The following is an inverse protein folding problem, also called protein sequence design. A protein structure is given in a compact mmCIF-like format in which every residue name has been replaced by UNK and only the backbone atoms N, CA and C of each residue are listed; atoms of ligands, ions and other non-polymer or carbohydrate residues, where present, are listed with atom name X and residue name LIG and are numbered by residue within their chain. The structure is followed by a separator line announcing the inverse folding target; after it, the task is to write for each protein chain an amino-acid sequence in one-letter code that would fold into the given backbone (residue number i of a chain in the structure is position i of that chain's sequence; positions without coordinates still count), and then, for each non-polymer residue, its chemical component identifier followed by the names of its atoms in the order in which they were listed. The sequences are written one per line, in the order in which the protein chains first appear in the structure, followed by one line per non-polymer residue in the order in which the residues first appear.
data_IF_819367522507
#
_entry.id   IF_819367522507
#
_cell.length_a   1.000
_cell.length_b   1.000
_cell.length_c   1.000
_cell.angle_alpha   90.00
_cell.angle_beta   90.00
_cell.angle_gamma   90.00
#
_symmetry.space_group_name_H-M   'P 1'
#
loop_
_entity.id
_entity.type
_entity.pdbx_description
1 polymer ?
#
# COMPACT_ATOMS: atom_id res chain seq x y z
N UNK A 1 -9.45 8.33 -8.89
CA UNK A 1 -8.41 6.87 -8.53
C UNK A 1 -9.20 6.16 -9.28
N UNK A 2 -8.29 5.48 -9.87
CA UNK A 2 -8.41 3.97 -10.55
C UNK A 2 -8.14 2.86 -10.30
N UNK A 3 -8.06 1.69 -9.68
CA UNK A 3 -7.25 0.86 -9.25
C UNK A 3 -7.89 -0.54 -10.21
N UNK A 4 -6.35 -0.70 -10.71
CA UNK A 4 -7.17 -2.44 -11.78
C UNK A 4 -6.16 -3.27 -10.94
N UNK A 5 -6.64 -4.47 -11.10
CA UNK A 5 -5.94 -5.90 -10.23
C UNK A 5 -5.66 -7.01 -11.23
N UNK A 6 -4.34 -6.49 -11.52
CA UNK A 6 -3.86 -7.76 -12.56
C UNK A 6 -3.56 -9.07 -12.38
N UNK A 7 -3.61 -9.31 -10.94
CA UNK A 7 -3.25 -10.68 -10.36
C UNK A 7 -3.89 -10.70 -8.75
N UNK A 8 -4.96 -11.63 -8.76
CA UNK A 8 -5.14 -11.86 -6.85
C UNK A 8 -5.17 -13.44 -6.67
N UNK A 9 -4.15 -13.56 -6.01
CA UNK A 9 -3.95 -15.22 -5.17
C UNK A 9 -4.54 -14.91 -3.72
N UNK A 10 -4.35 -15.69 -2.96
CA UNK A 10 -4.40 -15.68 -1.49
C UNK A 10 -3.41 -14.89 -0.84
N UNK A 11 -1.60 -15.17 -0.76
CA UNK A 11 -0.80 -14.57 -0.51
C UNK A 11 -0.33 -13.87 -1.56
N UNK A 12 -0.69 -13.28 -2.89
CA UNK A 12 -0.36 -12.43 -3.31
C UNK A 12 -1.41 -11.50 -4.64
N UNK A 13 -0.88 -10.11 -4.63
CA UNK A 13 -1.52 -9.45 -5.47
C UNK A 13 -0.65 -8.38 -6.46
N UNK A 14 -1.19 -7.94 -7.39
CA UNK A 14 -0.65 -7.48 -8.47
C UNK A 14 -1.74 -5.80 -8.90
N UNK A 15 -1.16 -5.12 -8.35
CA UNK A 15 -2.45 -3.66 -8.89
C UNK A 15 -1.82 -2.60 -9.09
N UNK A 16 -2.23 -1.90 -10.58
CA UNK A 16 -1.64 -0.93 -11.10
C UNK A 16 -2.66 0.26 -10.53
N UNK A 17 -1.89 1.21 -10.44
CA UNK A 17 -2.56 2.43 -9.72
C UNK A 17 -2.34 3.46 -10.61
N UNK A 18 -3.39 4.57 -11.08
CA UNK A 18 -2.92 5.69 -11.99
C UNK A 18 -2.06 6.78 -11.59
N UNK A 19 -1.69 6.58 -10.19
CA UNK A 19 -0.64 7.36 -9.39
C UNK A 19 0.17 7.07 -8.85
N UNK A 20 1.47 7.62 -8.68
CA UNK A 20 2.42 6.95 -7.82
C UNK A 20 2.65 7.12 -6.40
N UNK A 21 1.78 8.09 -5.67
CA UNK A 21 1.59 8.50 -4.24
C UNK A 21 1.13 7.39 -3.78
N UNK A 22 0.20 6.72 -3.90
CA UNK A 22 -0.22 5.56 -3.65
C UNK A 22 0.08 4.54 -2.76
N UNK A 23 0.72 3.70 -4.17
CA UNK A 23 1.47 2.91 -4.62
C UNK A 23 3.14 3.11 -3.59
N UNK A 24 3.30 4.16 -3.28
CA UNK A 24 4.87 4.50 -2.70
C UNK A 24 4.46 4.31 -1.11
N UNK A 25 3.36 5.36 -0.86
CA UNK A 25 2.51 5.12 0.61
C UNK A 25 2.40 3.30 0.92
N UNK A 26 1.54 3.02 0.01
CA UNK A 26 1.35 1.56 0.66
C UNK A 26 2.49 0.49 0.93
N UNK A 27 3.20 0.71 0.07
CA UNK A 27 5.25 0.08 -0.10
C UNK A 27 5.50 0.28 1.21
N UNK A 28 5.64 1.63 1.76
CA UNK A 28 6.15 1.83 2.91
C UNK A 28 5.57 1.35 4.69
N UNK A 29 4.38 1.35 4.23
CA UNK A 29 3.80 0.69 5.34
C UNK A 29 2.90 -0.53 5.51
N UNK A 30 3.26 -1.31 4.04
CA UNK A 30 3.17 -2.89 3.67
C UNK A 30 4.21 -3.73 4.37
N UNK A 31 5.61 -2.62 4.07
CA UNK A 31 6.82 -3.38 4.64
C UNK A 31 7.04 -3.40 6.47
N UNK A 32 6.09 -2.63 6.69
CA UNK A 32 5.84 -2.88 8.26
C UNK A 32 5.37 -4.01 9.09
N UNK A 33 4.80 -4.85 8.30
CA UNK A 33 3.92 -6.16 8.62
C UNK A 33 5.18 -7.66 8.65
N UNK A 34 5.56 -8.11 9.46
CA UNK A 34 5.98 -9.26 9.54
C UNK A 34 5.81 -10.53 8.67
N UNK A 35 4.32 -10.09 8.14
CA UNK A 35 3.76 -11.47 7.46
C UNK A 35 3.80 -11.13 5.92
N UNK A 36 4.48 -9.93 5.32
CA UNK A 36 5.08 -9.26 4.17
C UNK A 36 6.35 -9.91 4.17
N UNK A 37 6.52 -10.55 2.89
CA UNK A 37 7.63 -11.15 2.40
C UNK A 37 8.31 -9.70 1.36
N UNK A 38 7.19 -9.51 0.38
CA UNK A 38 7.65 -8.60 -0.39
C UNK A 38 6.65 -7.87 -0.76
N UNK A 39 7.14 -6.35 -0.75
CA UNK A 39 6.26 -5.36 -1.04
C UNK A 39 7.11 -4.25 -2.09
N UNK A 40 6.82 -3.83 -3.23
CA UNK A 40 7.47 -3.17 -4.37
C UNK A 40 6.75 -2.32 -5.40
N UNK A 41 7.14 -1.50 -5.84
CA UNK A 41 5.92 -1.30 -7.26
C UNK A 41 7.31 -0.74 -8.35
N UNK A 42 7.20 -0.93 -9.55
CA UNK A 42 7.69 -0.72 -10.78
C UNK A 42 6.49 0.24 -11.96
N UNK A 43 7.76 0.78 -12.29
CA UNK A 43 7.08 1.19 -13.85
C UNK A 43 8.31 1.08 -14.75
N UNK A 44 7.55 0.80 -15.92
CA UNK A 44 7.67 0.07 -17.03
C UNK A 44 8.44 1.19 -17.80
N UNK A 45 8.08 2.48 -17.60
CA UNK A 45 8.38 3.31 -17.96
C UNK A 45 8.32 4.58 -17.12
N UNK A 46 8.79 5.73 -17.68
CA UNK A 46 8.11 7.05 -17.16
C UNK A 46 6.48 7.19 -16.91
N UNK A 47 6.49 7.37 -18.27
CA UNK A 47 5.06 7.89 -18.05
C UNK A 47 3.97 6.28 -18.35
N UNK A 48 4.14 5.05 -17.75
CA UNK A 48 3.49 4.05 -17.59
C UNK A 48 2.60 4.00 -16.15
N UNK A 49 1.48 3.91 -15.64
CA UNK A 49 1.00 3.58 -14.31
C UNK A 49 1.80 2.09 -13.79
N UNK A 50 2.30 3.00 -12.27
CA UNK A 50 3.02 1.96 -11.67
C UNK A 50 2.21 0.65 -11.13
N UNK A 51 2.65 -0.28 -11.01
CA UNK A 51 2.38 -1.71 -10.54
C UNK A 51 3.15 -1.91 -9.37
N UNK A 52 2.19 -2.47 -8.24
CA UNK A 52 2.73 -2.54 -7.30
C UNK A 52 2.07 -4.26 -6.84
N UNK A 53 3.15 -4.96 -6.41
CA UNK A 53 3.37 -6.29 -6.42
C UNK A 53 3.60 -6.46 -4.82
N UNK A 54 2.74 -7.09 -3.98
CA UNK A 54 2.69 -7.93 -2.74
C UNK A 54 2.73 -9.08 -2.10
N UNK A 55 3.76 -9.89 -1.61
CA UNK A 55 3.23 -11.53 -1.41
C UNK A 55 3.83 -11.31 0.30
N UNK A 56 2.70 -11.86 0.59
CA UNK A 56 2.75 -12.41 2.42
C UNK A 56 2.97 -14.00 2.40
N UNK A 57 3.44 -14.19 3.85
CA UNK A 57 3.48 -15.55 3.96
C UNK A 57 2.44 -16.10 5.37
N UNK A 58 1.86 -16.63 5.03
CA UNK A 58 0.65 -17.58 5.52
C UNK A 58 -0.59 -16.57 6.31
N UNK A 59 -0.13 -15.45 5.80
CA UNK A 59 -1.72 -14.15 5.69
C UNK A 59 -2.44 -14.16 4.50
N UNK A 60 -3.62 -13.95 4.22
CA UNK A 60 -4.10 -13.17 3.33
C UNK A 60 -3.98 -11.77 3.57
N UNK A 61 -3.67 -11.52 1.84
CA UNK A 61 -3.26 -10.44 1.47
C UNK A 61 -4.02 -9.37 1.62
N UNK A 62 -5.69 -9.14 1.93
CA UNK A 62 -6.38 -8.21 2.02
C UNK A 62 -6.79 -7.76 3.52
N UNK A 63 -6.33 -9.05 4.06
CA UNK A 63 -5.89 -8.71 5.38
C UNK A 63 -4.40 -7.82 5.71
N UNK A 64 -3.94 -8.11 5.19
CA UNK A 64 -2.41 -6.89 5.23
C UNK A 64 -2.54 -5.65 4.70
N UNK A 65 -3.43 -5.44 3.30
CA UNK A 65 -3.70 -4.11 2.79
C UNK A 65 -4.86 -3.32 4.40
N UNK A 66 -5.58 -3.94 4.35
CA UNK A 66 -6.65 -3.34 4.94
C UNK A 66 -6.32 -3.01 6.88
N UNK A 67 -4.98 -3.68 7.67
CA UNK A 67 -3.78 -3.11 8.29
C UNK A 67 -3.04 -2.04 7.88
N UNK A 68 -2.57 -2.42 6.68
CA UNK A 68 -1.32 -0.99 6.85
C UNK A 68 -2.49 0.34 6.03
N UNK A 69 -3.44 0.42 5.69
CA UNK A 69 -4.58 1.61 5.60
C UNK A 69 -4.84 2.25 6.65
N UNK A 70 -5.43 1.16 7.69
CA UNK A 70 -5.36 1.63 9.15
C UNK A 70 -4.58 2.02 9.62
N UNK A 71 -3.69 1.72 9.79
CA UNK A 71 -1.79 2.28 10.14
C UNK A 71 -1.96 3.69 9.76
N UNK A 72 -2.08 3.82 8.34
CA UNK A 72 -2.02 5.11 7.63
C UNK A 72 -3.24 6.48 8.40
N UNK A 73 -4.51 6.16 8.28
CA UNK A 73 -5.23 6.47 9.06
C UNK A 73 -4.99 7.16 10.30
N UNK A 74 -4.65 6.39 10.86
CA UNK A 74 -4.15 6.53 12.32
C UNK A 74 -2.85 8.08 12.68
N UNK A 75 -1.96 7.43 11.66
CA UNK A 75 -0.69 8.45 11.21
C UNK A 75 -1.28 10.04 10.82
N UNK A 76 -2.19 9.58 10.13
CA UNK A 76 -3.33 11.03 9.59
C UNK A 76 -3.92 11.79 10.06
N UNK A 77 -4.71 10.59 11.16
CA UNK A 77 -5.55 11.12 12.40
C UNK A 77 -4.47 12.02 13.36
N UNK A 78 -3.97 11.25 13.56
CA UNK A 78 -2.61 11.94 14.69
C UNK A 78 -2.13 13.38 14.30
N UNK A 79 -1.56 13.41 12.95
CA UNK A 79 -0.78 14.82 12.27
C UNK A 79 -2.21 15.78 12.70
N UNK A 80 -3.55 15.24 12.34
CA UNK A 80 -4.17 16.26 11.73
C UNK A 80 -4.81 16.81 13.28
N UNK A 81 -4.76 15.89 14.75
CA UNK A 81 -4.48 16.43 15.83
C UNK A 81 -3.72 17.49 16.33
N UNK A 82 -2.75 17.17 15.97
CA UNK A 82 -1.40 17.47 16.68
C UNK A 82 -1.20 18.96 15.75
N UNK A 83 -1.38 19.43 14.58
CA UNK A 83 -1.63 20.51 13.99
C UNK A 83 -2.65 21.45 14.66
N UNK A 84 -3.81 20.50 14.70
CA UNK A 84 -4.88 21.65 15.13
C UNK A 84 -4.53 22.26 16.63
N UNK A 85 -3.93 21.56 17.41
CA UNK A 85 -3.19 22.07 18.66
C UNK A 85 -2.08 22.97 18.92
N UNK A 86 -1.62 23.08 17.61
CA UNK A 86 -0.58 24.06 17.47
C UNK A 86 -0.72 26.00 17.78
N UNK A 87 -2.06 25.30 17.82
CA UNK A 87 -2.72 26.99 18.11
C UNK A 87 -2.70 27.76 19.18
#
# INVERSE_FOLDING_TARGET
MEIKVLKREKNEIEAQFDNLTFPELLRVYLNKDSAVTFAAWKKEHATMNPVLLVKTKGKDVKAVFEKAVNEIMKDLEKIESDFKALK
#
